data_IF_743064672344
#
_entry.id   IF_743064672344
#
_cell.length_a   1.000
_cell.length_b   1.000
_cell.length_c   1.000
_cell.angle_alpha   90.00
_cell.angle_beta   90.00
_cell.angle_gamma   90.00
#
_symmetry.space_group_name_H-M   'P 1'
#
loop_
_entity.id
_entity.type
_entity.pdbx_description
1 polymer ?
#
# COMPACT_ATOMS: atom_id res chain seq x y z
N UNK A 1 11.62 4.46 32.82
CA UNK A 1 11.09 5.83 33.21
C UNK A 1 10.58 6.19 32.26
N UNK A 2 9.46 6.50 32.32
CA UNK A 2 8.31 6.83 30.81
C UNK A 2 7.79 8.53 31.31
N UNK A 3 8.32 9.13 30.46
CA UNK A 3 8.05 10.72 30.47
C UNK A 3 6.28 10.73 30.09
N UNK A 4 5.92 11.34 31.07
CA UNK A 4 4.25 12.22 31.24
C UNK A 4 3.75 12.99 30.22
N UNK A 5 4.53 12.68 28.48
CA UNK A 5 3.89 13.51 27.85
C UNK A 5 2.35 12.94 27.34
N UNK A 6 1.86 12.88 28.13
CA UNK A 6 0.88 11.56 27.76
C UNK A 6 -0.79 11.49 27.64
N UNK A 7 -0.72 13.22 27.09
CA UNK A 7 -2.57 13.23 26.90
C UNK A 7 -2.61 14.72 26.06
N UNK A 8 -2.11 15.77 26.41
CA UNK A 8 -2.32 17.15 26.05
C UNK A 8 -1.62 17.12 24.62
N UNK A 9 -0.40 17.08 24.49
CA UNK A 9 0.53 16.87 23.46
C UNK A 9 0.29 15.65 22.73
N UNK A 10 0.05 14.81 22.66
CA UNK A 10 -0.92 13.73 22.05
C UNK A 10 -1.93 14.14 21.38
N UNK A 11 -3.28 14.84 21.93
CA UNK A 11 -4.20 15.42 21.30
C UNK A 11 -3.71 16.52 20.71
N UNK A 12 -2.73 17.35 20.47
CA UNK A 12 -2.71 18.65 20.08
C UNK A 12 -1.87 17.67 18.73
N UNK A 13 -1.37 16.27 18.77
CA UNK A 13 -0.48 15.84 17.32
C UNK A 13 -1.53 15.38 16.94
N UNK A 14 -2.47 14.50 17.25
CA UNK A 14 -3.90 13.62 16.75
C UNK A 14 -5.01 14.61 15.95
N UNK A 15 -4.51 15.85 16.18
CA UNK A 15 -5.48 16.93 15.67
C UNK A 15 -4.20 17.70 14.58
N UNK A 16 -2.95 17.69 14.80
CA UNK A 16 -1.93 18.31 13.87
C UNK A 16 -2.46 17.56 12.70
N UNK A 17 -1.89 15.93 12.78
CA UNK A 17 -1.77 14.82 11.90
C UNK A 17 -3.16 15.16 11.30
N UNK A 18 -4.37 15.12 11.60
CA UNK A 18 -5.46 15.03 11.65
C UNK A 18 -5.50 16.16 10.52
N UNK A 19 -5.63 17.45 10.80
CA UNK A 19 -4.96 18.68 9.52
C UNK A 19 -4.10 18.64 8.43
N UNK A 20 -3.13 18.07 8.83
CA UNK A 20 -2.09 18.34 7.47
C UNK A 20 -2.06 16.61 6.84
N UNK A 21 -3.14 15.83 7.09
CA UNK A 21 -3.38 14.77 5.94
C UNK A 21 -4.46 14.71 5.66
N UNK A 22 -5.53 15.24 6.15
CA UNK A 22 -6.79 15.61 5.43
C UNK A 22 -6.74 16.90 4.51
N UNK A 23 -6.03 17.91 4.96
CA UNK A 23 -6.15 18.94 3.98
C UNK A 23 -5.75 18.86 2.56
N UNK A 24 -4.05 17.71 2.64
CA UNK A 24 -3.73 17.36 1.13
C UNK A 24 -4.70 15.85 0.36
N UNK A 25 -5.70 15.84 1.34
CA UNK A 25 -6.69 14.47 0.85
C UNK A 25 -7.70 14.66 0.54
N UNK A 26 -8.28 16.43 1.08
CA UNK A 26 -9.74 17.08 0.28
C UNK A 26 -9.25 17.60 -0.73
N UNK A 27 -7.81 18.32 -0.76
CA UNK A 27 -7.15 19.33 -1.97
C UNK A 27 -7.85 18.64 -3.10
N UNK A 28 -7.14 17.39 -3.63
CA UNK A 28 -7.59 16.63 -4.93
C UNK A 28 -8.82 16.46 -4.90
N UNK A 29 -9.64 16.03 -4.14
CA UNK A 29 -11.21 15.85 -4.26
C UNK A 29 -12.37 17.00 -4.46
N UNK A 30 -11.15 18.37 -3.98
CA UNK A 30 -12.04 19.73 -4.20
C UNK A 30 -11.61 20.44 -5.49
N UNK A 31 -10.32 20.22 -5.96
CA UNK A 31 -9.64 21.08 -6.89
C UNK A 31 -10.07 19.71 -8.04
N UNK A 32 -10.07 18.75 -8.30
CA UNK A 32 -10.51 18.07 -9.18
C UNK A 32 -12.31 18.27 -9.55
N UNK A 33 -12.98 18.90 -8.96
CA UNK A 33 -13.88 19.75 -9.43
C UNK A 33 -14.16 19.24 -10.50
N UNK A 34 -14.76 18.52 -11.22
CA UNK A 34 -15.13 17.89 -12.78
C UNK A 34 -15.84 18.66 -13.74
N UNK A 35 -15.92 20.21 -13.69
CA UNK A 35 -16.76 20.69 -14.62
C UNK A 35 -16.46 20.83 -16.21
N UNK A 36 -15.09 21.09 -15.98
CA UNK A 36 -14.43 21.70 -17.31
C UNK A 36 -13.38 20.84 -18.16
N UNK A 37 -12.85 19.86 -17.20
CA UNK A 37 -11.66 18.96 -17.87
C UNK A 37 -11.99 18.23 -18.91
N UNK A 38 -11.26 17.73 -19.78
CA UNK A 38 -11.38 17.28 -21.30
C UNK A 38 -11.69 15.66 -20.77
N UNK A 39 -12.50 14.71 -21.68
CA UNK A 39 -12.93 13.76 -21.04
C UNK A 39 -11.13 12.86 -21.35
N UNK A 40 -10.59 12.90 -22.22
CA UNK A 40 -8.99 12.27 -21.99
C UNK A 40 -8.55 11.86 -20.82
N UNK A 41 -8.35 13.42 -19.96
CA UNK A 41 -8.02 13.43 -18.61
C UNK A 41 -8.51 12.97 -17.34
N UNK A 42 -9.70 13.09 -17.51
CA UNK A 42 -11.00 12.02 -16.06
C UNK A 42 -10.54 10.43 -16.72
N UNK A 43 -10.13 10.08 -17.50
CA UNK A 43 -10.08 8.78 -18.09
C UNK A 43 -8.64 8.48 -17.67
N UNK A 44 -7.62 9.34 -17.69
CA UNK A 44 -6.21 9.11 -17.06
C UNK A 44 -5.99 9.09 -15.55
N UNK A 45 -6.44 10.05 -14.93
CA UNK A 45 -6.56 10.45 -13.42
C UNK A 45 -7.27 8.87 -13.06
N UNK A 46 -8.69 8.71 -13.59
CA UNK A 46 -9.52 7.05 -12.75
C UNK A 46 -8.61 5.83 -13.33
N UNK A 47 -7.22 5.93 -13.92
CA UNK A 47 -6.23 5.05 -13.70
C UNK A 47 -5.28 4.88 -12.98
N UNK A 48 -4.96 6.49 -12.70
CA UNK A 48 -3.66 6.89 -11.84
C UNK A 48 -3.78 6.06 -10.22
N UNK A 49 -4.53 5.54 -9.67
CA UNK A 49 -4.69 5.05 -8.32
C UNK A 49 -4.29 3.14 -9.09
N UNK A 50 -4.50 2.66 -9.75
CA UNK A 50 -4.09 1.81 -10.28
C UNK A 50 -2.37 1.62 -10.31
N UNK A 51 -2.81 2.65 -11.24
CA UNK A 51 -0.82 2.40 -11.69
C UNK A 51 0.37 2.88 -10.27
N UNK A 52 -0.25 3.41 -9.61
CA UNK A 52 0.84 3.63 -8.41
C UNK A 52 0.85 2.61 -7.57
N UNK A 53 -0.67 1.81 -7.42
CA UNK A 53 -0.73 0.68 -6.76
C UNK A 53 0.44 -0.48 -7.11
N UNK A 54 0.25 -0.53 -8.75
CA UNK A 54 1.13 -1.16 -9.30
C UNK A 54 2.63 -0.99 -8.88
N UNK A 55 2.54 0.54 -9.02
CA UNK A 55 4.09 0.54 -9.09
C UNK A 55 4.91 0.62 -7.51
N UNK A 56 4.03 0.61 -6.57
CA UNK A 56 4.51 0.32 -5.34
C UNK A 56 4.50 -0.79 -5.07
N UNK A 57 3.49 -1.59 -5.29
CA UNK A 57 3.50 -3.40 -5.33
C UNK A 57 4.61 -4.11 -6.14
N UNK A 58 4.80 -3.66 -7.25
CA UNK A 58 6.02 -4.45 -7.88
C UNK A 58 7.35 -4.04 -7.33
N UNK A 59 8.13 -3.37 -6.91
CA UNK A 59 9.41 -3.30 -6.31
C UNK A 59 9.33 -3.71 -4.98
N UNK A 60 8.21 -3.13 -4.30
CA UNK A 60 7.91 -3.88 -2.92
C UNK A 60 8.12 -5.59 -2.78
N UNK A 61 7.56 -6.30 -3.63
CA UNK A 61 7.78 -7.53 -3.73
C UNK A 61 8.72 -8.32 -4.32
N UNK A 62 9.41 -7.37 -5.09
CA UNK A 62 10.82 -8.17 -5.03
C UNK A 62 12.09 -7.42 -4.67
N UNK A 63 12.05 -6.46 -3.87
CA UNK A 63 12.68 -6.30 -3.05
C UNK A 63 12.66 -6.66 -1.36
N UNK A 64 11.77 -7.84 -1.22
CA UNK A 64 11.36 -8.40 0.08
C UNK A 64 12.32 -9.63 0.99
N UNK A 65 13.54 -9.78 -0.10
CA UNK A 65 14.41 -11.01 0.41
C UNK A 65 15.57 -10.44 0.41
N UNK A 66 16.82 -11.53 0.40
CA UNK A 66 17.62 -10.99 0.29
C UNK A 66 18.59 -11.42 -1.15
N UNK A 67 17.68 -12.15 -2.02
CA UNK A 67 17.64 -11.87 -3.19
C UNK A 67 16.93 -11.49 -3.94
N UNK A 68 16.65 -11.00 -5.46
CA UNK A 68 15.62 -10.93 -6.02
C UNK A 68 14.65 -12.84 -6.80
N UNK A 69 15.70 -13.55 -6.21
CA UNK A 69 15.06 -15.29 -6.40
C UNK A 69 13.51 -15.22 -5.29
N UNK A 70 14.12 -14.76 -4.58
CA UNK A 70 12.75 -15.00 -3.34
C UNK A 70 11.58 -13.81 -3.70
N UNK A 71 11.95 -13.01 -3.63
CA UNK A 71 10.63 -12.02 -4.31
C UNK A 71 9.72 -12.79 -5.46
N UNK A 72 10.35 -12.80 -6.72
CA UNK A 72 10.14 -13.52 -7.58
C UNK A 72 9.17 -14.43 -7.38
N UNK A 73 9.36 -15.76 -5.92
CA UNK A 73 8.93 -17.28 -5.51
C UNK A 73 7.56 -16.36 -4.38
N UNK A 74 8.20 -15.45 -3.81
CA UNK A 74 6.63 -14.84 -3.08
C UNK A 74 5.70 -14.09 -4.24
N UNK A 75 6.29 -13.66 -5.12
CA UNK A 75 5.36 -12.97 -6.31
C UNK A 75 4.68 -13.96 -7.56
N UNK A 76 4.99 -14.80 -7.15
CA UNK A 76 4.37 -16.43 -8.03
C UNK A 76 3.48 -17.15 -7.09
N UNK A 77 3.68 -16.66 -5.85
CA UNK A 77 2.35 -17.69 -5.67
C UNK A 77 1.55 -16.95 -4.82
N UNK A 78 1.74 -15.49 -4.84
CA UNK A 78 0.49 -14.22 -4.34
C UNK A 78 -0.36 -13.85 -5.93
N UNK A 79 0.60 -14.33 -7.15
CA UNK A 79 -0.33 -14.01 -8.11
C UNK A 79 -1.15 -15.20 -8.43
N UNK A 80 -0.47 -16.64 -8.09
CA UNK A 80 -1.33 -17.69 -8.43
C UNK A 80 -2.59 -17.80 -7.16
N UNK A 81 -2.52 -17.45 -5.97
CA UNK A 81 -3.65 -17.11 -5.22
C UNK A 81 -4.58 -16.42 -5.66
N UNK A 82 -3.64 -15.08 -6.11
CA UNK A 82 -5.37 -13.88 -6.87
C UNK A 82 -5.88 -14.43 -7.89
N UNK A 83 -5.12 -15.50 -8.39
CA UNK A 83 -5.79 -15.72 -9.66
C UNK A 83 -7.29 -16.70 -9.19
N UNK A 84 -6.87 -17.12 -8.06
CA UNK A 84 -8.40 -17.89 -7.18
C UNK A 84 -9.51 -16.72 -6.58
N UNK A 85 -9.61 -15.60 -7.42
CA UNK A 85 -10.07 -14.68 -6.42
C UNK A 85 -10.66 -14.47 -4.34
N UNK A 86 -9.16 -15.19 -4.24
CA UNK A 86 -9.38 -15.11 -3.21
C UNK A 86 -9.19 -13.55 -2.33
N UNK A 87 -9.28 -13.57 -0.99
CA UNK A 87 -9.47 -12.24 -0.68
C UNK A 87 -8.21 -11.30 -0.41
N UNK A 88 -8.14 -10.25 -0.48
CA UNK A 88 -6.28 -9.76 -0.85
C UNK A 88 -5.48 -10.36 0.97
N UNK A 89 -6.20 -10.26 1.54
CA UNK A 89 -5.95 -10.85 3.16
C UNK A 89 -5.24 -12.55 2.85
N UNK A 90 -6.12 -13.34 2.37
CA UNK A 90 -5.63 -14.28 2.18
C UNK A 90 -4.57 -14.31 1.32
N UNK A 91 -4.80 -13.45 0.06
CA UNK A 91 -3.59 -13.69 -0.59
C UNK A 91 -2.17 -13.05 -0.09
N UNK A 92 -2.47 -12.28 0.65
CA UNK A 92 -1.13 -11.65 1.24
C UNK A 92 -0.66 -12.61 2.60
N UNK A 93 -1.70 -13.30 3.02
CA UNK A 93 -1.11 -14.02 4.61
C UNK A 93 -0.60 -15.14 3.95
N UNK A 94 -0.92 -16.11 3.01
CA UNK A 94 -0.33 -17.10 1.66
C UNK A 94 1.12 -16.92 1.38
N UNK A 95 1.02 -15.75 0.99
CA UNK A 95 2.54 -15.15 0.45
C UNK A 95 3.36 -15.01 1.16
N UNK A 96 3.29 -14.74 2.73
CA UNK A 96 4.02 -14.51 3.75
C UNK A 96 4.45 -15.60 4.42
N UNK A 97 3.30 -16.92 4.77
CA UNK A 97 3.41 -17.89 5.67
C UNK A 97 4.45 -19.06 4.20
N UNK A 98 4.28 -18.48 3.33
CA UNK A 98 5.03 -19.53 1.99
C UNK A 98 6.27 -19.02 1.87
N UNK A 99 6.37 -17.79 2.16
CA UNK A 99 7.74 -16.88 2.77
C UNK A 99 9.16 -17.31 3.40
N UNK A 100 8.20 -17.63 4.38
CA UNK A 100 8.46 -17.13 5.85
C UNK A 100 9.09 -19.29 6.14
N UNK A 101 8.45 -19.99 5.71
CA UNK A 101 8.67 -21.20 5.42
C UNK A 101 9.96 -22.09 4.82
N UNK A 102 9.59 -21.41 3.82
CA UNK A 102 11.21 -21.04 2.80
C UNK A 102 12.08 -20.52 2.96
N UNK A 103 11.91 -19.43 4.08
CA UNK A 103 13.76 -19.24 4.61
C UNK A 103 13.77 -20.08 5.97
N UNK A 104 12.86 -20.35 6.87
CA UNK A 104 13.51 -21.44 7.55
C UNK A 104 13.59 -22.81 7.51
N UNK A 105 13.51 -23.06 5.90
CA UNK A 105 13.75 -24.22 5.22
C UNK A 105 15.50 -23.98 5.13
N UNK A 106 15.67 -22.97 4.38
CA UNK A 106 17.05 -22.71 3.44
C UNK A 106 18.45 -22.56 4.38
N UNK A 107 17.42 -22.20 5.84
CA UNK A 107 19.07 -21.34 6.56
C UNK A 107 18.89 -21.87 7.81
#
# INVERSE_FOLDING_TARGET
MATPILTEEMFWLIVGMGLVTFIPRLLPLIALKTENWPDWSKRMLARVPFAILGALIFPGILYVGPTVTWGVAGATVAAFLAYFKAPLIAVVAGAIVFLTILDVILY
#
